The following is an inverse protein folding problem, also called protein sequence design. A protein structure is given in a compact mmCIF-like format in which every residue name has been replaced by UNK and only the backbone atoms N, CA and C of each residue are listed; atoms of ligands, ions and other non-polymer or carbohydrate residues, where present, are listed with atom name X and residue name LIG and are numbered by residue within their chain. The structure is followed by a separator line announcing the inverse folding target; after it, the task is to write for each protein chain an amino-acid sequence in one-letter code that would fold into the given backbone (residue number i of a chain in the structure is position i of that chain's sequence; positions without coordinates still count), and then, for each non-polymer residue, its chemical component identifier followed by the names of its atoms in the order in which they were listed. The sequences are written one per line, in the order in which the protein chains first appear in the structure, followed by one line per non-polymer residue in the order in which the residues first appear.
data_IF_371212876521
#
_entry.id   IF_371212876521
#
_cell.length_a   1.000
_cell.length_b   1.000
_cell.length_c   1.000
_cell.angle_alpha   90.00
_cell.angle_beta   90.00
_cell.angle_gamma   90.00
#
_symmetry.space_group_name_H-M   'P 1'
#
loop_
_entity.id
_entity.type
_entity.pdbx_description
1 polymer ?
#
# COMPACT_ATOMS: atom_id res chain seq x y z
N UNK A 1 21.70 17.83 13.88
CA UNK A 1 19.94 18.34 13.88
C UNK A 1 19.34 17.66 14.67
N UNK A 2 18.97 17.81 15.85
CA UNK A 2 17.86 16.44 17.02
C UNK A 2 16.62 16.68 16.26
N UNK A 3 16.36 15.67 15.69
CA UNK A 3 14.99 15.45 14.79
C UNK A 3 13.81 14.82 15.69
N UNK A 4 12.86 15.32 15.64
CA UNK A 4 11.69 15.00 16.84
C UNK A 4 11.02 13.16 16.83
N UNK A 5 11.37 13.09 17.43
CA UNK A 5 11.15 11.57 17.10
C UNK A 5 9.86 10.84 16.88
N UNK A 6 8.47 11.65 17.47
CA UNK A 6 7.06 11.35 17.37
C UNK A 6 6.35 11.23 15.97
N UNK A 7 6.74 12.57 14.93
CA UNK A 7 5.84 12.95 13.48
C UNK A 7 6.93 12.47 13.04
N UNK A 8 8.20 12.35 12.26
CA UNK A 8 9.46 11.85 11.58
C UNK A 8 9.18 10.55 11.34
N UNK A 9 9.21 9.84 12.27
CA UNK A 9 8.68 8.21 11.66
C UNK A 9 7.64 8.15 11.48
N UNK A 10 6.67 8.13 11.57
CA UNK A 10 4.92 8.48 10.94
C UNK A 10 5.41 8.86 9.51
N UNK A 11 6.13 10.18 8.99
CA UNK A 11 6.43 10.29 7.86
C UNK A 11 7.57 9.76 6.91
N UNK A 12 8.68 8.84 7.73
CA UNK A 12 9.30 7.96 7.13
C UNK A 12 8.65 6.82 7.05
N UNK A 13 7.62 6.24 7.89
CA UNK A 13 6.83 4.99 7.74
C UNK A 13 6.06 5.03 6.39
N UNK A 14 5.56 6.24 6.13
CA UNK A 14 4.42 6.51 5.27
C UNK A 14 5.60 6.34 3.88
N UNK A 15 6.68 7.05 3.76
CA UNK A 15 6.85 7.20 2.49
C UNK A 15 7.91 5.55 1.90
N UNK A 16 8.26 5.48 3.64
CA UNK A 16 8.84 3.79 3.03
C UNK A 16 7.51 2.63 2.44
N UNK A 17 6.42 2.98 3.21
CA UNK A 17 5.01 1.62 2.80
C UNK A 17 4.83 2.34 1.23
N UNK A 18 4.90 3.46 0.81
CA UNK A 18 4.31 4.36 -0.56
C UNK A 18 5.56 3.67 -1.29
N UNK A 19 6.91 3.78 -1.14
CA UNK A 19 8.06 3.41 -1.92
C UNK A 19 7.71 1.80 -2.46
N UNK A 20 7.38 1.34 -1.07
CA UNK A 20 7.85 -0.41 -1.53
C UNK A 20 6.65 -1.12 -1.89
N UNK A 21 5.29 -0.36 -2.06
CA UNK A 21 4.18 -0.74 -2.39
C UNK A 21 4.57 -0.39 -4.12
N UNK A 22 4.99 0.77 -4.31
CA UNK A 22 5.40 1.03 -5.89
C UNK A 22 6.30 -0.24 -6.18
N UNK A 23 7.49 -0.02 -5.92
CA UNK A 23 8.65 -1.00 -6.25
C UNK A 23 7.95 -2.96 -6.03
N UNK A 24 7.43 -3.50 -5.09
CA UNK A 24 6.86 -4.57 -5.37
C UNK A 24 5.29 -4.66 -6.76
N UNK A 25 4.57 -3.76 -6.37
CA UNK A 25 3.58 -3.84 -7.58
C UNK A 25 4.48 -3.11 -8.97
N UNK A 26 5.40 -2.61 -9.07
CA UNK A 26 6.11 -2.29 -10.35
C UNK A 26 6.83 -3.96 -10.81
N UNK A 27 7.90 -4.19 -9.95
CA UNK A 27 8.35 -5.51 -10.26
C UNK A 27 7.44 -6.47 -10.25
N UNK A 28 6.42 -7.12 -9.89
CA UNK A 28 5.41 -8.28 -9.96
C UNK A 28 4.88 -8.15 -11.60
N UNK A 29 4.61 -6.73 -11.97
CA UNK A 29 3.82 -6.51 -12.86
C UNK A 29 5.08 -6.65 -13.96
N UNK A 30 6.24 -6.13 -14.18
CA UNK A 30 7.57 -6.28 -14.88
C UNK A 30 7.33 -8.00 -15.31
N UNK A 31 7.65 -8.72 -14.10
CA UNK A 31 8.34 -10.15 -14.37
C UNK A 31 6.77 -11.07 -14.48
N UNK A 32 5.70 -10.80 -14.54
CA UNK A 32 4.58 -11.49 -14.97
C UNK A 32 3.99 -11.31 -16.29
N UNK A 33 4.68 -10.10 -16.83
CA UNK A 33 4.17 -9.71 -18.15
C UNK A 33 5.03 -9.51 -19.30
N UNK A 34 6.14 -8.68 -18.77
CA UNK A 34 7.59 -8.29 -19.56
C UNK A 34 6.83 -6.74 -20.06
N UNK A 35 8.61 -6.03 -20.29
CA UNK A 35 8.18 -4.51 -20.81
C UNK A 35 8.08 -4.64 -21.97
N UNK A 36 6.60 -4.44 -22.09
CA UNK A 36 6.24 -3.97 -23.40
C UNK A 36 5.95 -2.75 -23.97
N UNK A 37 5.98 -2.27 -25.19
CA UNK A 37 5.67 -0.61 -25.33
C UNK A 37 4.43 -0.15 -24.36
N UNK A 38 3.44 -0.97 -24.50
CA UNK A 38 2.11 -0.44 -23.46
C UNK A 38 2.13 -0.82 -21.98
N UNK A 39 3.55 -1.08 -21.82
CA UNK A 39 3.60 -1.68 -20.24
C UNK A 39 2.98 -0.64 -19.21
N UNK A 40 3.83 0.65 -19.55
CA UNK A 40 3.32 1.59 -18.71
C UNK A 40 1.87 2.40 -18.41
N UNK A 41 1.29 2.15 -19.41
CA UNK A 41 -0.17 2.52 -19.71
C UNK A 41 -0.72 1.62 -19.40
N UNK A 42 -0.74 0.25 -19.32
CA UNK A 42 -1.47 -1.09 -18.86
C UNK A 42 -1.33 -1.19 -17.20
N UNK A 43 0.14 -0.79 -16.68
CA UNK A 43 0.17 -0.72 -15.75
C UNK A 43 -0.05 0.13 -14.68
N UNK A 44 -0.12 1.62 -15.06
CA UNK A 44 -0.78 2.57 -14.64
C UNK A 44 -2.27 2.57 -14.63
N UNK A 45 -3.12 1.98 -15.73
CA UNK A 45 -4.82 1.58 -15.69
C UNK A 45 -4.70 0.64 -14.55
N UNK A 46 -4.33 -0.34 -14.43
CA UNK A 46 -4.40 -1.66 -13.72
C UNK A 46 -4.11 -1.06 -11.61
N UNK A 47 -3.46 -0.10 -11.73
CA UNK A 47 -3.18 0.47 -10.26
C UNK A 47 -3.94 1.43 -9.99
N UNK A 48 -4.53 2.09 -11.06
CA UNK A 48 -5.77 2.74 -10.58
C UNK A 48 -6.65 2.22 -10.17
N UNK A 49 -7.02 1.01 -10.95
CA UNK A 49 -8.19 0.46 -10.90
C UNK A 49 -8.10 -0.54 -9.06
N UNK A 50 -6.59 -0.63 -9.38
CA UNK A 50 -7.04 -1.58 -8.18
C UNK A 50 -6.93 -0.42 -6.49
N UNK A 51 -6.30 0.28 -7.23
CA UNK A 51 -6.59 1.78 -5.68
C UNK A 51 -7.85 1.89 -5.44
N UNK A 52 -9.04 2.62 -6.41
CA UNK A 52 -10.03 2.33 -6.16
C UNK A 52 -11.02 1.50 -5.65
N UNK A 53 -10.51 0.01 -6.18
CA UNK A 53 -11.21 -0.90 -5.36
C UNK A 53 -10.53 -0.94 -3.91
N UNK A 54 -9.82 -0.96 -3.80
CA UNK A 54 -8.81 -1.28 -2.76
C UNK A 54 -9.29 -0.15 -1.32
N UNK A 55 -9.61 1.29 -1.69
CA UNK A 55 -10.14 2.23 -1.06
C UNK A 55 -11.65 1.75 -0.30
N UNK A 56 -12.43 1.35 -0.74
CA UNK A 56 -13.87 0.85 -0.15
C UNK A 56 -13.79 -0.42 0.40
N UNK A 57 -12.47 -1.29 0.04
CA UNK A 57 -12.52 -2.31 0.47
C UNK A 57 -11.94 -2.33 1.84
N UNK A 58 -10.74 -1.58 1.92
CA UNK A 58 -10.28 -0.97 3.43
C UNK A 58 -10.95 -0.67 4.31
N UNK A 59 -12.07 0.64 3.72
CA UNK A 59 -12.68 1.02 4.46
C UNK A 59 -14.14 0.41 5.05
N UNK A 60 -14.33 -0.72 4.54
CA UNK A 60 -14.94 -1.93 4.98
C UNK A 60 -14.83 -2.85 5.94
N UNK A 61 -13.37 -3.62 5.42
CA UNK A 61 -12.46 -4.39 6.29
C UNK A 61 -11.74 -3.62 7.58
N UNK A 62 -11.28 -2.39 7.38
CA UNK A 62 -10.34 -2.26 8.80
C UNK A 62 -11.57 -2.37 9.95
N UNK A 63 -12.60 -2.01 10.18
CA UNK A 63 -13.63 -1.62 11.23
C UNK A 63 -13.27 -3.37 12.06
N UNK A 64 -13.61 -4.18 10.91
CA UNK A 64 -14.08 -5.94 11.23
C UNK A 64 -12.36 -6.04 11.74
N UNK A 65 -11.72 -5.82 11.32
CA UNK A 65 -10.09 -6.37 11.55
C UNK A 65 -9.94 -5.67 12.97
N UNK A 66 -10.54 -4.74 13.52
CA UNK A 66 -9.97 -4.13 14.26
C UNK A 66 -10.90 -4.67 15.50
N UNK A 67 -12.27 -4.84 15.22
CA UNK A 67 -12.90 -6.04 15.81
C UNK A 67 -12.79 -7.76 16.26
N UNK A 68 -12.04 -8.08 15.72
CA UNK A 68 -11.51 -9.30 15.62
C UNK A 68 -9.92 -9.33 16.33
N UNK A 69 -9.43 -8.14 16.26
CA UNK A 69 -8.28 -7.81 17.02
C UNK A 69 -8.60 -7.48 18.32
N UNK A 70 -9.23 -7.21 18.62
CA UNK A 70 -9.73 -6.48 20.14
C UNK A 70 -10.20 -7.34 21.02
N UNK A 71 -10.62 -8.91 20.30
CA UNK A 71 -11.01 -9.63 20.93
C UNK A 71 -9.85 -10.66 21.41
N UNK A 72 -8.78 -10.75 20.60
CA UNK A 72 -7.94 -11.28 21.14
C UNK A 72 -6.31 -10.39 21.85
N UNK A 73 -6.42 -9.05 21.96
CA UNK A 73 -5.86 -8.26 22.84
C UNK A 73 -6.35 -8.01 24.29
N UNK A 74 -5.81 -8.39 25.26
CA UNK A 74 -6.07 -8.24 26.55
C UNK A 74 -5.30 -7.19 26.85
N UNK A 75 -5.46 -6.17 27.42
CA UNK A 75 -5.15 -5.43 28.15
C UNK A 75 -5.00 -5.79 29.66
#
# INVERSE_FOLDING_TARGET
MKISRKNEMKITLVIMVFIMTLVVSFVNVVFNFGLSNEFLIKWLKMWALAFVIALPVVMIIMPIIKKVISRYIND
#
